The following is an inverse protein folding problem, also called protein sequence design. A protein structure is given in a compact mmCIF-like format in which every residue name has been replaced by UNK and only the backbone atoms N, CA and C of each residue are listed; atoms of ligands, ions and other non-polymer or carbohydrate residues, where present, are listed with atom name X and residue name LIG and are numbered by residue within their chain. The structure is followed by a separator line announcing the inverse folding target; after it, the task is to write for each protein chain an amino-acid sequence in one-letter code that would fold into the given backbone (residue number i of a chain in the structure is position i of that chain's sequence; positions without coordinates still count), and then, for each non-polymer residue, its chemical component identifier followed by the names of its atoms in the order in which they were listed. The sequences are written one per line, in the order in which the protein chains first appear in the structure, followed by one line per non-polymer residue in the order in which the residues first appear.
data_IF_805309015802
#
_entry.id   IF_805309015802
#
_cell.length_a   1.000
_cell.length_b   1.000
_cell.length_c   1.000
_cell.angle_alpha   90.00
_cell.angle_beta   90.00
_cell.angle_gamma   90.00
#
_symmetry.space_group_name_H-M   'P 1'
#
loop_
_entity.id
_entity.type
_entity.pdbx_description
1 polymer ?
#
# COMPACT_ATOMS: atom_id res chain seq x y z
N UNK A 1 -22.06 -11.72 -12.36
CA UNK A 1 -20.95 -10.21 -12.33
C UNK A 1 -20.26 -9.56 -11.99
N UNK A 2 -18.75 -9.82 -11.87
CA UNK A 2 -18.08 -9.29 -10.81
C UNK A 2 -18.11 -7.72 -11.15
N UNK A 3 -18.16 -6.71 -10.55
CA UNK A 3 -17.94 -5.22 -10.49
C UNK A 3 -16.81 -4.59 -10.97
N UNK A 4 -16.15 -3.97 -11.86
CA UNK A 4 -14.84 -4.01 -12.32
C UNK A 4 -14.12 -3.40 -11.05
N UNK A 5 -13.24 -3.78 -10.38
CA UNK A 5 -12.48 -3.32 -9.64
C UNK A 5 -12.44 -1.56 -9.69
N UNK A 6 -12.52 -0.22 -9.07
CA UNK A 6 -11.58 0.78 -9.81
C UNK A 6 -10.15 0.48 -9.46
N UNK A 7 -9.67 -0.25 -8.65
CA UNK A 7 -8.05 0.22 -8.42
C UNK A 7 -7.70 -1.58 -9.01
N UNK A 8 -6.46 -1.26 -10.31
CA UNK A 8 -5.68 -2.14 -10.76
C UNK A 8 -4.92 -2.65 -9.59
N UNK A 9 -4.32 -3.74 -10.27
CA UNK A 9 -3.28 -4.61 -9.46
C UNK A 9 -2.02 -3.43 -9.48
N UNK A 10 -1.77 -2.52 -10.36
CA UNK A 10 -0.72 -1.17 -10.02
C UNK A 10 -0.84 -0.23 -9.19
N UNK A 11 -2.39 -0.16 -8.83
CA UNK A 11 -2.52 0.83 -7.99
C UNK A 11 -2.16 0.21 -6.63
N UNK A 12 -2.43 -1.17 -6.42
CA UNK A 12 -2.36 -1.89 -5.37
C UNK A 12 -0.88 -1.41 -4.86
N UNK A 13 -0.02 -2.33 -5.86
CA UNK A 13 1.06 -2.88 -5.97
C UNK A 13 1.85 -0.63 -5.47
N UNK A 14 1.69 -0.09 -5.95
CA UNK A 14 2.31 1.22 -5.65
C UNK A 14 1.78 1.47 -4.11
N UNK A 15 0.49 1.28 -3.63
CA UNK A 15 0.17 1.77 -2.42
C UNK A 15 0.96 0.62 -1.77
N UNK A 16 1.12 -0.80 -1.72
CA UNK A 16 2.44 -1.38 -1.54
C UNK A 16 3.53 -0.87 -0.84
N UNK A 17 4.56 0.13 -2.32
CA UNK A 17 5.50 0.56 -1.76
C UNK A 17 5.44 1.91 -0.76
N UNK A 18 4.29 2.47 -1.45
CA UNK A 18 4.20 3.61 -0.33
C UNK A 18 4.29 3.19 0.78
N UNK A 19 3.65 2.42 1.52
CA UNK A 19 3.14 1.68 2.77
C UNK A 19 4.75 1.39 3.66
N UNK A 20 5.58 0.65 2.45
CA UNK A 20 6.74 -0.07 3.12
C UNK A 20 7.89 1.14 3.64
N UNK A 21 7.98 1.97 2.93
CA UNK A 21 8.33 3.32 3.29
C UNK A 21 7.56 4.01 4.35
N UNK A 22 6.27 3.92 4.41
CA UNK A 22 6.10 4.14 5.58
C UNK A 22 6.03 3.46 6.89
N UNK A 23 5.95 1.81 7.01
CA UNK A 23 6.42 0.96 7.78
C UNK A 23 7.93 0.99 7.96
N UNK A 24 8.79 1.64 7.63
CA UNK A 24 10.11 1.57 7.95
C UNK A 24 10.20 3.09 9.00
N UNK A 25 9.71 3.91 8.30
CA UNK A 25 9.30 5.39 9.52
C UNK A 25 8.75 4.75 10.65
N UNK A 26 7.44 4.45 10.69
CA UNK A 26 6.89 3.46 12.00
C UNK A 26 7.86 2.82 12.85
N UNK A 27 8.92 1.68 12.25
CA UNK A 27 9.78 1.40 12.80
C UNK A 27 10.77 2.03 13.14
N UNK A 28 11.18 3.01 12.84
CA UNK A 28 12.43 4.21 13.25
C UNK A 28 11.83 5.02 14.34
N UNK A 29 10.34 5.71 14.05
CA UNK A 29 10.06 6.32 14.77
C UNK A 29 9.39 6.09 16.44
N UNK A 30 8.30 5.13 16.40
CA UNK A 30 7.54 4.85 17.59
C UNK A 30 8.63 4.27 18.67
N UNK A 31 9.93 3.90 18.49
CA UNK A 31 10.78 3.15 19.47
C UNK A 31 11.33 4.58 20.26
N UNK A 32 11.13 5.44 19.71
CA UNK A 32 11.31 7.10 20.76
C UNK A 32 10.80 7.00 21.93
N UNK A 33 9.20 6.88 21.65
CA UNK A 33 8.29 7.17 22.39
C UNK A 33 7.49 5.60 23.26
N UNK A 34 8.08 4.64 22.47
CA UNK A 34 8.03 3.54 23.16
C UNK A 34 8.78 2.51 23.98
N UNK A 35 10.29 3.53 23.90
CA UNK A 35 11.29 2.82 24.35
C UNK A 35 11.09 1.50 24.49
N UNK A 36 10.68 0.60 23.01
CA UNK A 36 11.03 -0.73 23.25
C UNK A 36 11.07 -0.66 21.62
N UNK A 37 11.90 -1.90 21.00
CA UNK A 37 11.93 -2.48 19.36
C UNK A 37 10.27 -2.07 18.53
N UNK A 38 10.29 -1.70 18.25
CA UNK A 38 9.12 -1.87 16.67
C UNK A 38 9.90 -2.18 15.67
N UNK A 39 8.73 -3.58 15.15
CA UNK A 39 8.94 -3.82 14.05
C UNK A 39 7.66 -3.79 12.86
N UNK A 40 7.78 -2.62 11.91
CA UNK A 40 6.51 -3.02 10.94
C UNK A 40 6.82 -3.64 9.54
N UNK A 41 6.10 -4.37 9.05
CA UNK A 41 6.19 -4.46 8.15
C UNK A 41 4.87 -5.10 7.03
N UNK A 42 4.87 -4.14 5.61
CA UNK A 42 4.07 -4.67 5.09
C UNK A 42 3.53 -6.26 4.51
N UNK A 43 2.31 -6.68 4.62
CA UNK A 43 1.82 -7.79 4.74
C UNK A 43 1.54 -8.11 2.83
N UNK A 44 0.52 -6.96 2.77
CA UNK A 44 -0.50 -7.24 0.83
C UNK A 44 -1.77 -5.80 1.29
N UNK A 45 -2.04 -5.09 0.29
CA UNK A 45 -2.54 -4.70 0.06
C UNK A 45 -3.74 -5.68 -0.91
N UNK A 46 -5.03 -4.74 -0.88
CA UNK A 46 -5.96 -5.71 -1.70
C UNK A 46 -7.43 -4.48 -2.15
N UNK A 47 -8.16 -4.28 -2.89
CA UNK A 47 -9.13 -3.92 -2.92
C UNK A 47 -10.67 -4.40 -2.50
N UNK A 48 -11.22 -3.96 -1.62
CA UNK A 48 -12.97 -4.58 -0.97
C UNK A 48 -13.79 -2.95 -1.14
N UNK A 49 -14.69 -4.12 -0.93
CA UNK A 49 -15.92 -3.05 -0.59
C UNK A 49 -15.77 -2.15 0.76
N UNK A 50 -16.08 -0.92 1.27
CA UNK A 50 -16.83 -0.38 2.60
C UNK A 50 -17.00 -1.20 3.30
N UNK A 51 -18.33 -1.99 3.14
CA UNK A 51 -18.64 -2.98 4.11
C UNK A 51 -18.37 -4.01 3.97
N UNK A 52 -17.83 -4.81 3.28
CA UNK A 52 -16.34 -5.65 3.67
C UNK A 52 -15.45 -5.37 4.64
N UNK A 53 -14.91 -4.23 4.09
CA UNK A 53 -14.03 -4.20 5.80
C UNK A 53 -14.46 -3.75 7.25
N UNK A 54 -15.81 -3.01 6.94
CA UNK A 54 -16.30 -2.59 7.91
C UNK A 54 -17.03 -4.09 8.59
N UNK A 55 -17.38 -5.22 8.21
CA UNK A 55 -17.82 -6.21 8.45
C UNK A 55 -16.44 -7.31 9.27
N UNK A 56 -15.14 -7.10 8.53
CA UNK A 56 -14.09 -7.69 9.35
C UNK A 56 -13.66 -7.48 10.08
N UNK A 57 -14.24 -5.78 10.85
CA UNK A 57 -13.64 -4.87 12.20
C UNK A 57 -14.43 -5.87 13.20
N UNK A 58 -13.63 -5.92 14.82
CA UNK A 58 -13.95 -6.70 15.64
C UNK A 58 -14.50 -5.78 16.60
N UNK A 59 -15.04 -5.73 17.91
CA UNK A 59 -15.25 -4.87 18.64
C UNK A 59 -14.54 -5.48 19.84
N UNK A 60 -13.92 -4.77 20.98
CA UNK A 60 -14.01 -3.20 20.75
C UNK A 60 -12.70 -3.20 19.48
N UNK A 61 -12.34 -2.14 18.63
CA UNK A 61 -11.42 -1.74 17.60
C UNK A 61 -10.79 -0.27 18.19
N UNK A 62 -9.62 -0.30 17.60
CA UNK A 62 -9.41 1.08 17.47
C UNK A 62 -9.36 1.80 15.97
N UNK A 63 -10.04 2.88 15.70
CA UNK A 63 -9.91 3.78 14.32
C UNK A 63 -9.54 4.81 14.42
N UNK A 64 -8.57 4.98 13.84
CA UNK A 64 -7.96 6.76 13.73
C UNK A 64 -8.69 7.21 12.65
N UNK A 65 -9.57 7.66 12.41
CA UNK A 65 -10.23 8.55 11.46
C UNK A 65 -9.40 10.12 11.33
N UNK A 66 -8.62 10.07 9.96
CA UNK A 66 -7.47 10.80 9.79
C UNK A 66 -8.11 11.91 8.14
N UNK A 67 -7.97 12.94 8.21
CA UNK A 67 -8.30 14.13 7.15
C UNK A 67 -7.07 13.47 6.50
N UNK A 68 -7.11 13.54 4.93
CA UNK A 68 -6.61 13.15 3.84
C UNK A 68 -5.88 14.87 3.43
N UNK A 69 -5.95 15.87 3.73
CA UNK A 69 -5.92 17.17 2.83
C UNK A 69 -4.47 17.14 2.49
N UNK A 70 -4.11 17.84 1.12
CA UNK A 70 -5.71 18.38 0.53
C UNK A 70 -6.37 17.81 -0.45
N UNK A 71 -6.48 16.58 -0.17
CA UNK A 71 -7.08 15.37 -0.39
C UNK A 71 -8.87 15.62 0.14
N UNK A 72 -9.37 15.54 -1.00
CA UNK A 72 -11.10 15.50 -0.32
C UNK A 72 -11.98 13.99 0.48
N UNK A 73 -11.66 14.30 1.60
CA UNK A 73 -12.03 12.70 2.56
C UNK A 73 -11.29 12.53 3.52
N UNK A 74 -11.45 11.51 4.09
CA UNK A 74 -11.03 10.55 5.51
C UNK A 74 -10.00 9.33 5.15
N UNK A 75 -9.39 8.87 5.49
CA UNK A 75 -8.64 7.41 5.58
C UNK A 75 -8.87 6.97 7.16
N UNK A 76 -8.92 5.78 7.33
CA UNK A 76 -9.05 5.14 8.47
C UNK A 76 -7.96 4.05 8.54
N UNK A 77 -7.22 4.19 9.83
CA UNK A 77 -6.13 4.09 10.47
C UNK A 77 -6.94 3.11 11.32
N UNK A 78 -6.98 1.38 11.11
CA UNK A 78 -7.41 0.43 12.44
C UNK A 78 -6.37 -0.04 12.99
N UNK A 79 -6.44 -0.22 14.41
CA UNK A 79 -4.94 -0.41 14.79
C UNK A 79 -5.73 -1.78 15.87
N UNK A 80 -4.78 -2.78 15.87
CA UNK A 80 -5.66 -4.01 16.89
C UNK A 80 -5.18 -3.59 17.88
N UNK A 81 -6.14 -3.92 19.37
CA UNK A 81 -6.45 -3.87 20.71
C UNK A 81 -5.34 -4.45 21.29
N UNK A 82 -4.75 -4.96 21.12
CA UNK A 82 -3.33 -5.74 21.46
C UNK A 82 -2.20 -5.05 21.43
N UNK A 83 -2.32 -4.23 19.99
CA UNK A 83 -1.17 -3.35 20.11
C UNK A 83 -1.18 -2.16 20.80
N UNK A 84 -2.71 -1.55 20.74
CA UNK A 84 -3.56 -0.56 21.62
C UNK A 84 -2.81 -0.80 23.30
N UNK A 85 -2.85 -1.80 23.46
CA UNK A 85 -2.86 -1.88 25.01
C UNK A 85 -1.07 -2.11 25.47
N UNK A 86 -0.45 -2.58 24.59
CA UNK A 86 1.09 -2.62 24.10
C UNK A 86 1.38 -1.19 24.24
N UNK A 87 0.69 -0.46 23.83
CA UNK A 87 1.36 1.32 23.81
C UNK A 87 1.18 1.95 24.86
N UNK A 88 0.16 1.53 25.63
CA UNK A 88 -0.56 2.03 26.74
C UNK A 88 0.35 1.47 28.04
N UNK A 89 0.75 0.33 27.77
CA UNK A 89 1.79 0.06 29.08
C UNK A 89 3.54 0.49 29.00
N UNK A 90 3.67 0.45 27.90
CA UNK A 90 4.71 1.13 27.60
C UNK A 90 4.82 2.82 27.77
N UNK A 91 3.84 3.43 27.43
CA UNK A 91 3.75 4.67 27.69
C UNK A 91 3.85 5.09 28.90
N UNK A 92 3.14 3.99 29.67
CA UNK A 92 3.18 4.01 31.31
C UNK A 92 4.42 3.49 31.94
N UNK A 93 5.55 3.35 31.33
CA UNK A 93 6.31 2.78 32.22
C UNK A 93 6.39 1.31 32.05
N UNK A 94 4.99 0.22 31.86
CA UNK A 94 5.57 -0.94 31.85
C UNK A 94 6.06 -1.85 31.11
N UNK A 95 6.28 -3.16 31.05
CA UNK A 95 6.72 -3.97 30.25
C UNK A 95 6.44 -4.36 28.37
N UNK A 96 5.54 -3.81 28.74
CA UNK A 96 4.75 -4.26 26.73
C UNK A 96 4.22 -5.76 26.97
N UNK A 97 3.82 -6.21 28.46
CA UNK A 97 2.97 -7.48 28.28
C UNK A 97 1.87 -7.51 27.74
N UNK A 98 1.51 -8.53 26.50
CA UNK A 98 -0.35 -9.28 26.44
C UNK A 98 -0.78 -9.07 27.48
N UNK A 99 -2.17 -8.45 26.93
CA UNK A 99 -2.84 -8.51 27.86
C UNK A 99 -3.82 -9.37 28.37
N UNK A 100 -4.33 -9.99 29.05
CA UNK A 100 -4.85 -11.50 29.59
C UNK A 100 -6.10 -11.70 29.12
N UNK A 101 -6.92 -10.68 29.33
CA UNK A 101 -8.32 -10.79 29.00
C UNK A 101 -8.62 -9.10 27.72
N UNK A 102 -9.43 -9.46 27.01
CA UNK A 102 -9.81 -7.91 25.62
C UNK A 102 -10.78 -7.74 26.58
N UNK A 103 -10.94 -6.17 26.90
CA UNK A 103 -11.62 -5.19 27.34
C UNK A 103 -11.41 -3.84 26.73
N UNK A 104 -12.61 -3.30 26.77
CA UNK A 104 -12.70 -2.03 26.19
C UNK A 104 -11.47 -0.97 27.21
N UNK A 105 -11.27 0.66 26.42
CA UNK A 105 -10.03 0.87 26.66
C UNK A 105 -11.21 2.12 27.67
N UNK A 106 -10.16 2.94 28.58
CA UNK A 106 -10.43 3.62 29.48
C UNK A 106 -10.17 4.99 28.64
N UNK A 107 -11.27 6.25 28.86
CA UNK A 107 -10.43 7.65 28.67
C UNK A 107 -9.10 7.74 28.56
N UNK A 108 -8.29 7.51 29.80
CA UNK A 108 -7.06 7.91 29.56
C UNK A 108 -6.33 7.31 28.95
N UNK A 109 -6.63 5.95 28.72
CA UNK A 109 -5.95 4.83 27.84
C UNK A 109 -5.91 5.61 26.30
N UNK A 110 -7.30 5.85 25.84
CA UNK A 110 -7.68 6.55 24.72
C UNK A 110 -6.40 7.75 24.35
N UNK A 111 -6.45 8.82 25.09
CA UNK A 111 -5.74 9.94 25.07
C UNK A 111 -4.34 9.41 24.75
N UNK A 112 -3.74 8.49 25.85
CA UNK A 112 -2.64 7.85 25.33
C UNK A 112 -2.53 7.24 23.88
N UNK A 113 -3.47 6.36 23.49
CA UNK A 113 -3.44 6.03 22.23
C UNK A 113 -3.29 7.21 20.63
N UNK A 114 -4.53 7.91 21.41
CA UNK A 114 -4.31 9.69 20.31
C UNK A 114 -3.15 9.85 19.81
N UNK A 115 -2.23 9.69 20.93
CA UNK A 115 -0.78 10.93 21.00
C UNK A 115 0.38 10.20 20.01
N UNK A 116 -0.63 8.46 19.83
CA UNK A 116 0.82 7.51 18.91
C UNK A 116 -0.07 8.05 17.59
N UNK A 117 -1.42 7.64 17.20
CA UNK A 117 -1.64 7.82 16.03
C UNK A 117 -1.43 9.32 16.18
N UNK A 118 -1.41 10.59 16.50
CA UNK A 118 -0.75 11.88 15.95
C UNK A 118 0.41 11.49 15.26
N UNK A 119 1.11 11.28 15.82
CA UNK A 119 2.49 10.42 15.36
C UNK A 119 2.61 9.68 14.04
N UNK A 120 1.23 8.79 13.88
CA UNK A 120 1.64 7.66 13.15
C UNK A 120 1.11 8.25 11.71
N UNK A 121 0.18 9.64 12.43
CA UNK A 121 -0.64 9.96 11.25
C UNK A 121 0.44 10.95 10.27
N UNK A 122 1.00 11.78 10.54
CA UNK A 122 2.36 13.19 10.28
C UNK A 122 3.40 12.13 10.21
N UNK A 123 3.45 10.44 9.84
CA UNK A 123 4.61 10.25 9.49
C UNK A 123 3.82 9.74 7.57
N UNK A 124 2.92 9.83 7.56
CA UNK A 124 2.12 9.41 6.46
C UNK A 124 2.92 10.88 5.24
N UNK A 125 3.58 11.57 5.61
CA UNK A 125 3.71 13.09 5.08
C UNK A 125 5.02 12.90 3.94
N UNK A 126 6.05 12.16 4.45
CA UNK A 126 7.28 11.63 3.66
C UNK A 126 7.15 10.73 2.39
N UNK A 127 6.16 9.49 3.47
CA UNK A 127 5.58 8.20 2.09
C UNK A 127 4.98 8.64 0.36
N UNK A 128 3.78 9.85 1.11
CA UNK A 128 2.78 10.35 -0.13
C UNK A 128 3.83 11.50 -1.18
N UNK A 129 4.90 12.19 -0.44
CA UNK A 129 5.26 13.08 -0.68
C UNK A 129 5.64 13.06 -2.70
N UNK A 130 5.73 12.29 -2.89
CA UNK A 130 6.16 11.65 -4.49
C UNK A 130 4.72 11.83 -5.23
N UNK A 131 3.68 11.74 -4.49
CA UNK A 131 2.09 11.78 -5.20
C UNK A 131 1.54 12.59 -5.17
N UNK A 132 1.47 13.11 -3.80
CA UNK A 132 0.65 14.46 -3.40
C UNK A 132 1.67 14.98 -2.36
N UNK A 133 1.63 15.93 -1.90
CA UNK A 133 1.85 16.84 -0.37
C UNK A 133 1.40 16.88 0.12
N UNK A 134 0.84 16.20 1.29
CA UNK A 134 0.17 16.13 2.00
C UNK A 134 -0.41 16.53 3.64
N UNK A 135 -1.12 16.78 4.13
CA UNK A 135 -1.38 17.70 5.79
C UNK A 135 -2.35 17.05 6.46
N UNK A 136 -1.93 15.42 6.48
CA UNK A 136 -2.80 14.65 7.11
C UNK A 136 -3.26 14.96 8.79
N UNK A 137 -4.74 15.12 9.35
CA UNK A 137 -4.84 15.11 10.80
C UNK A 137 -5.10 14.19 11.12
N UNK A 138 -5.36 13.84 12.59
CA UNK A 138 -6.33 12.70 13.08
C UNK A 138 -7.54 13.71 13.22
N UNK A 139 -8.62 13.36 12.91
CA UNK A 139 -9.73 13.95 13.19
C UNK A 139 -10.26 13.72 15.07
N UNK A 140 -10.39 11.80 14.96
CA UNK A 140 -11.10 11.35 16.22
C UNK A 140 -10.04 9.99 16.03
N UNK A 141 -11.03 9.32 17.19
CA UNK A 141 -10.65 7.92 17.13
C UNK A 141 -12.08 7.70 17.94
N UNK A 142 -12.31 6.45 17.41
CA UNK A 142 -13.15 5.52 17.72
C UNK A 142 -13.44 4.09 17.77
N UNK A 143 -13.93 3.92 18.99
CA UNK A 143 -13.71 2.30 19.59
C UNK A 143 -14.58 1.17 18.87
N UNK A 144 -15.36 1.66 18.22
CA UNK A 144 -16.99 0.66 18.33
C UNK A 144 -16.96 1.11 16.45
N UNK A 145 -16.70 -0.31 16.22
CA UNK A 145 -16.87 -0.62 14.32
C UNK A 145 -18.19 -0.13 13.77
N UNK A 146 -19.25 0.13 14.96
CA UNK A 146 -20.97 0.38 14.19
C UNK A 146 -20.99 2.10 14.22
N UNK A 147 -19.80 2.90 14.06
CA UNK A 147 -19.23 4.20 13.98
C UNK A 147 -18.41 4.61 13.42
N UNK A 148 -18.06 3.84 12.77
CA UNK A 148 -17.31 4.22 11.29
C UNK A 148 -17.38 4.21 10.22
N UNK A 149 -18.83 4.75 10.26
CA UNK A 149 -19.54 4.67 8.87
C UNK A 149 -19.41 6.41 8.05
N UNK A 150 -17.85 6.39 7.50
CA UNK A 150 -17.45 7.18 6.76
C UNK A 150 -17.77 7.55 5.49
N UNK A 151 -18.18 6.90 4.87
CA UNK A 151 -18.22 6.32 3.65
C UNK A 151 -19.65 5.32 3.04
N UNK A 152 -19.76 5.54 1.55
CA UNK A 152 -20.96 4.58 1.38
C UNK A 152 -20.45 2.88 1.55
N UNK A 153 -21.42 2.44 2.07
CA UNK A 153 -21.16 0.68 1.79
C UNK A 153 -20.99 0.18 0.70
N UNK A 154 -21.17 0.90 -0.54
CA UNK A 154 -20.43 -0.01 -1.72
C UNK A 154 -19.48 0.65 -1.84
N UNK A 155 -18.88 1.56 -1.53
CA UNK A 155 -17.45 2.37 -1.91
C UNK A 155 -16.82 1.26 -2.25
N UNK A 156 -15.74 1.22 -3.22
CA UNK A 156 -14.73 0.88 -3.15
C UNK A 156 -13.10 1.43 -2.37
N UNK A 157 -12.65 0.42 -1.34
CA UNK A 157 -11.41 1.30 -0.90
C UNK A 157 -10.24 0.14 -0.85
N UNK A 158 -8.86 0.70 -0.90
CA UNK A 158 -8.00 0.40 -0.78
C UNK A 158 -7.43 0.04 0.49
N UNK A 159 -7.39 -1.40 1.16
CA UNK A 159 -6.65 -2.17 2.93
C UNK A 159 -5.54 -2.55 2.68
N UNK A 160 -4.10 -1.31 3.41
CA UNK A 160 -2.95 -2.09 3.01
C UNK A 160 -3.00 -2.55 4.36
N UNK A 161 -2.58 -3.80 4.84
CA UNK A 161 -2.61 -4.42 5.75
C UNK A 161 -0.83 -5.08 6.19
N UNK A 162 -0.42 -4.30 6.98
CA UNK A 162 0.82 -4.57 7.99
C UNK A 162 0.41 -5.09 9.29
N UNK A 163 1.70 -6.06 9.46
CA UNK A 163 1.59 -6.35 10.73
C UNK A 163 2.92 -5.51 11.80
N UNK A 164 2.32 -5.55 13.17
CA UNK A 164 2.84 -4.81 13.72
C UNK A 164 3.20 -5.56 15.14
N UNK A 165 4.91 -5.26 15.10
CA UNK A 165 5.68 -6.01 16.52
C UNK A 165 5.58 -5.27 17.84
N UNK A 166 5.67 -4.67 18.44
CA UNK A 166 6.23 -4.13 19.62
C UNK A 166 6.71 -4.99 20.95
N UNK A 167 7.93 -5.06 20.57
CA UNK A 167 8.50 -6.05 22.29
C UNK A 167 8.02 -7.64 21.43
N UNK A 168 7.43 -8.29 22.39
CA UNK A 168 6.43 -9.85 22.56
C UNK A 168 5.35 -9.71 21.98
N UNK A 169 4.96 -8.73 22.12
CA UNK A 169 3.53 -8.27 21.40
C UNK A 169 3.11 -8.13 19.48
N UNK A 170 2.46 -8.97 19.26
CA UNK A 170 2.46 -8.62 17.69
C UNK A 170 0.77 -8.50 17.48
N UNK A 171 0.49 -7.66 16.54
CA UNK A 171 -0.92 -6.92 15.73
C UNK A 171 -0.85 -7.20 14.76
N UNK A 172 -1.83 -6.13 14.06
CA UNK A 172 -2.39 -5.66 12.59
C UNK A 172 -2.53 -4.23 13.09
N UNK A 173 -2.20 -3.78 11.72
CA UNK A 173 -2.28 -1.99 11.25
C UNK A 173 -3.11 -2.23 10.32
N UNK A 174 -4.50 -1.88 9.82
CA UNK A 174 -4.65 -1.43 8.59
C UNK A 174 -4.79 -0.21 8.42
N UNK A 175 -4.70 0.49 7.21
CA UNK A 175 -5.02 1.57 6.42
C UNK A 175 -6.19 1.43 5.24
N UNK A 176 -7.21 1.96 5.48
CA UNK A 176 -8.37 1.99 4.44
C UNK A 176 -8.34 3.04 3.71
N UNK A 177 -8.06 3.17 2.96
CA UNK A 177 -8.32 4.09 1.77
C UNK A 177 -9.14 4.20 1.34
N UNK A 178 -10.37 5.11 1.04
CA UNK A 178 -11.59 4.75 -0.08
C UNK A 178 -11.05 5.38 -1.56
N UNK A 179 -11.79 4.66 -2.79
CA UNK A 179 -11.14 5.35 -4.02
C UNK A 179 -11.79 6.78 -3.97
N UNK A 180 -12.45 6.93 -3.69
CA UNK A 180 -12.77 8.80 -4.03
C UNK A 180 -11.68 9.73 -3.69
N UNK A 181 -11.39 9.34 -2.08
CA UNK A 181 -10.15 10.31 -1.65
C UNK A 181 -8.84 10.17 -2.67
N UNK A 182 -8.36 8.77 -3.48
CA UNK A 182 -7.48 8.88 -3.91
C UNK A 182 -7.45 9.19 -5.58
N UNK A 183 -8.86 9.51 -6.36
CA UNK A 183 -9.59 9.20 -7.31
C UNK A 183 -8.50 10.66 -8.18
N UNK A 184 -8.56 11.59 -7.56
CA UNK A 184 -7.94 12.92 -8.20
C UNK A 184 -5.86 13.03 -8.31
N UNK A 185 -5.62 11.79 -7.84
CA UNK A 185 -4.75 11.46 -7.73
C UNK A 185 -3.65 10.38 -8.41
N UNK A 186 -4.80 9.78 -8.64
CA UNK A 186 -4.79 7.85 -9.09
C UNK A 186 -3.74 7.58 -10.18
N UNK A 187 -3.84 8.47 -11.19
CA UNK A 187 -3.20 8.11 -11.76
C UNK A 187 -1.56 8.31 -12.06
N UNK A 188 -0.88 9.03 -10.71
CA UNK A 188 0.52 9.62 -9.79
C UNK A 188 0.77 7.93 -9.50
N UNK A 189 -0.86 7.53 -8.66
CA UNK A 189 -0.32 5.79 -8.01
C UNK A 189 -0.29 4.81 -9.00
N UNK A 190 0.69 5.12 -9.81
CA UNK A 190 1.02 4.40 -11.12
C UNK A 190 2.59 4.12 -11.06
N UNK A 191 3.32 2.72 -10.92
CA UNK A 191 4.38 2.21 -11.04
C UNK A 191 5.64 3.21 -12.32
N UNK A 192 5.00 3.51 -13.55
CA UNK A 192 5.13 4.02 -14.20
C UNK A 192 5.69 5.40 -13.60
N UNK A 193 4.85 6.13 -12.97
CA UNK A 193 5.44 7.69 -12.65
C UNK A 193 6.40 7.80 -11.68
N UNK A 194 6.30 6.47 -10.77
CA UNK A 194 7.50 6.15 -9.53
C UNK A 194 9.08 6.47 -10.85
N UNK A 195 8.76 5.34 -11.24
CA UNK A 195 10.23 5.19 -12.13
C UNK A 195 10.11 6.37 -12.90
N UNK A 196 9.81 7.15 -13.38
CA UNK A 196 10.05 8.56 -14.02
C UNK A 196 10.71 9.49 -13.37
N UNK A 197 9.72 9.30 -11.89
CA UNK A 197 10.40 10.65 -11.01
C UNK A 197 11.78 10.15 -10.22
N UNK A 198 12.00 9.24 -9.92
CA UNK A 198 12.69 8.88 -9.38
C UNK A 198 14.35 9.07 -10.78
N UNK A 199 13.95 8.55 -12.01
CA UNK A 199 15.08 8.90 -12.85
C UNK A 199 14.83 10.61 -12.87
N UNK A 200 14.24 11.67 -12.51
CA UNK A 200 14.38 13.06 -12.57
C UNK A 200 15.18 13.37 -11.60
N UNK A 201 15.39 13.03 -10.11
CA UNK A 201 15.65 13.00 -9.20
C UNK A 201 17.53 12.49 -9.05
N UNK A 202 17.52 11.72 -10.13
CA UNK A 202 18.91 11.14 -9.94
C UNK A 202 19.70 12.17 -10.86
N UNK A 203 21.19 12.26 -10.54
CA UNK A 203 21.87 13.25 -11.26
C UNK A 203 22.13 13.42 -12.80
N UNK A 204 21.99 14.10 -13.18
CA UNK A 204 21.83 13.84 -14.57
C UNK A 204 23.10 12.73 -15.81
N UNK A 205 24.10 12.26 -14.70
CA UNK A 205 25.66 11.53 -15.36
C UNK A 205 24.66 10.15 -15.53
N UNK A 206 23.33 9.09 -15.19
CA UNK A 206 23.22 8.50 -15.21
C UNK A 206 22.47 8.28 -16.61
N UNK A 207 21.48 9.18 -16.71
CA UNK A 207 20.58 9.71 -18.11
C UNK A 207 21.58 9.52 -19.51
N UNK A 208 22.50 10.44 -19.46
CA UNK A 208 23.54 10.11 -20.55
C UNK A 208 23.75 8.89 -21.15
N UNK A 209 24.58 8.09 -19.68
CA UNK A 209 25.53 6.35 -19.79
C UNK A 209 24.09 5.67 -20.34
N UNK A 210 23.00 5.94 -19.62
CA UNK A 210 21.61 4.57 -20.43
C UNK A 210 21.57 4.73 -21.65
N UNK A 211 21.41 6.42 -21.72
CA UNK A 211 21.13 6.68 -23.39
C UNK A 211 21.87 5.97 -24.50
N UNK A 212 23.04 6.36 -23.75
CA UNK A 212 24.32 5.70 -24.63
C UNK A 212 24.55 4.37 -24.83
N UNK A 213 23.94 3.26 -23.61
CA UNK A 213 23.77 2.06 -23.39
C UNK A 213 22.72 1.78 -24.30
N UNK A 214 21.36 2.05 -24.54
CA UNK A 214 20.09 2.11 -25.48
C UNK A 214 20.66 2.08 -26.77
N UNK A 215 21.41 3.30 -27.10
CA UNK A 215 21.46 3.66 -28.71
C UNK A 215 23.00 2.17 -29.12
N UNK A 216 23.50 1.43 -28.35
CA UNK A 216 24.12 0.25 -28.50
C UNK A 216 23.97 -0.77 -28.10
N UNK A 217 22.17 -1.35 -28.10
CA UNK A 217 21.74 -1.90 -28.04
C UNK A 217 21.31 -2.82 -28.92
N UNK A 218 21.55 -4.00 -29.17
CA UNK A 218 21.05 -4.42 -30.54
C UNK A 218 19.77 -5.49 -30.26
N UNK A 219 18.43 -5.14 -30.65
CA UNK A 219 17.61 -5.55 -30.78
C UNK A 219 17.57 -6.59 -32.25
N UNK A 220 17.32 -8.37 -32.24
CA UNK A 220 16.99 -8.55 -33.38
C UNK A 220 15.50 -8.31 -33.62
N UNK A 221 15.46 -7.66 -35.22
CA UNK A 221 14.08 -7.56 -35.61
C UNK A 221 13.93 -8.56 -36.00
N UNK A 222 12.72 -9.30 -36.67
CA UNK A 222 12.63 -10.81 -37.75
C UNK A 222 11.40 -10.06 -38.22
N UNK A 223 11.23 -10.23 -39.63
CA UNK A 223 10.29 -9.49 -40.70
C UNK A 223 9.80 -10.79 -40.76
N UNK A 224 8.64 -11.46 -40.38
CA UNK A 224 7.79 -12.63 -40.29
C UNK A 224 6.64 -12.32 -41.87
N UNK A 225 7.03 -12.82 -42.77
CA UNK A 225 6.35 -12.51 -44.13
C UNK A 225 4.87 -13.69 -44.25
N UNK A 226 4.99 -14.85 -43.33
CA UNK A 226 3.83 -15.51 -43.00
C UNK A 226 4.60 -16.65 -42.81
N UNK A 227 3.42 -17.71 -42.35
CA UNK A 227 3.60 -18.91 -42.07
C UNK A 227 3.01 -19.80 -42.47
N UNK A 228 3.86 -21.14 -42.59
CA UNK A 228 3.30 -22.21 -43.37
C UNK A 228 3.40 -23.58 -42.83
N UNK A 229 2.79 -24.50 -42.90
CA UNK A 229 2.72 -26.06 -42.21
C UNK A 229 3.06 -26.69 -43.36
N UNK A 230 3.96 -27.54 -43.14
CA UNK A 230 4.78 -28.52 -44.54
C UNK A 230 4.40 -30.07 -43.88
N UNK A 231 4.37 -30.58 -44.75
CA UNK A 231 4.72 -32.10 -43.50
C UNK A 231 6.51 -32.62 -43.87
N UNK A 232 7.06 -33.59 -42.82
CA UNK A 232 7.91 -33.49 -42.65
C UNK A 232 8.57 -34.19 -44.12
N UNK A 233 7.94 -34.88 -44.61
CA UNK A 233 8.28 -35.84 -46.13
C UNK A 233 8.62 -34.43 -47.32
N UNK A 234 7.63 -33.32 -46.88
CA UNK A 234 7.98 -32.36 -48.67
C UNK A 234 9.43 -31.96 -48.18
N UNK A 235 9.42 -31.10 -46.37
CA UNK A 235 10.60 -30.55 -46.01
C UNK A 235 11.71 -30.78 -46.55
N UNK A 236 11.92 -32.59 -46.49
CA UNK A 236 13.23 -33.26 -46.70
C UNK A 236 13.67 -32.98 -48.73
N UNK A 237 12.51 -33.15 -48.99
CA UNK A 237 12.59 -32.85 -50.05
C UNK A 237 12.74 -32.00 -51.02
N UNK A 238 12.64 -30.36 -50.22
CA UNK A 238 12.89 -28.74 -50.71
C UNK A 238 14.39 -28.89 -51.48
N UNK A 239 14.27 -27.98 -52.85
CA UNK A 239 15.01 -27.60 -53.58
C UNK A 239 14.97 -26.24 -53.79
N UNK A 240 16.39 -25.99 -54.30
CA UNK A 240 16.03 -24.36 -54.64
C UNK A 240 15.20 -24.00 -55.91
N UNK A 241 14.65 -23.33 -55.60
CA UNK A 241 13.60 -22.59 -56.46
C UNK A 241 12.04 -23.31 -55.90
N UNK A 242 11.91 -24.49 -54.71
CA UNK A 242 10.87 -24.85 -54.75
C UNK A 242 9.81 -23.13 -54.11
N UNK A 243 8.52 -23.36 -54.56
CA UNK A 243 7.58 -21.94 -53.86
C UNK A 243 6.84 -22.66 -52.59
N UNK A 244 6.82 -22.17 -51.63
CA UNK A 244 6.21 -22.38 -50.41
C UNK A 244 5.16 -21.15 -50.16
N UNK A 245 3.58 -21.78 -50.19
CA UNK A 245 2.71 -21.05 -49.93
C UNK A 245 2.82 -20.96 -48.51
N UNK A 246 2.71 -19.54 -48.15
CA UNK A 246 2.57 -18.91 -46.54
C UNK A 246 1.18 -18.40 -46.68
N UNK A 247 0.50 -18.30 -45.28
CA UNK A 247 -0.55 -17.57 -44.95
C UNK A 247 -0.43 -15.97 -44.26
N UNK A 248 -0.61 -15.22 -45.19
CA UNK A 248 -0.50 -13.85 -44.46
C UNK A 248 -1.91 -13.40 -43.28
#
# INVERSE_FOLDING_TARGET
FARPSKFSKEHLRTLEFIFEHYARLLSTNLPVYLRKNVQVEVMHSEAVTYQEFSNSLSNPVILGVVNFAPLDGNIIMEVSTEIGFAVVDRMLGGGGKPLEKNREFTEIELTIIERIMVVCTNLLVEPWHTVQVLEPMLERIETNSQFAQFVTPNEMTSIVTMSIKIGEVEGLMNVCIPYAVLEPVIDKVNTKYWYSTSAATGDGTYRDYLEESLQRAQIPVRAIMGRSAISVNDFIHLQPGDIIKVNT
#
